data_IF_189976399069
#
_entry.id   IF_189976399069
#
_cell.length_a   1.000
_cell.length_b   1.000
_cell.length_c   1.000
_cell.angle_alpha   90.00
_cell.angle_beta   90.00
_cell.angle_gamma   90.00
#
_symmetry.space_group_name_H-M   'P 1'
#
loop_
_entity.id
_entity.type
_entity.pdbx_description
1 polymer ?
#
# COMPACT_ATOMS: atom_id res chain seq x y z
N UNK A 1 4.82 2.97 25.55
CA UNK A 1 4.04 3.92 24.52
C UNK A 1 3.41 2.52 23.52
N UNK A 2 2.25 2.30 23.45
CA UNK A 2 1.58 1.22 22.82
C UNK A 2 1.18 2.17 21.80
N UNK A 3 1.75 1.19 20.35
CA UNK A 3 1.31 2.02 19.02
C UNK A 3 -0.05 1.17 19.39
N UNK A 4 -0.95 1.88 18.12
CA UNK A 4 -2.41 1.35 18.44
C UNK A 4 -2.28 0.86 16.74
N UNK A 5 -2.06 -0.35 16.10
CA UNK A 5 -2.02 -1.00 14.97
C UNK A 5 -3.12 -1.26 14.67
N UNK A 6 -4.70 -0.93 15.33
CA UNK A 6 -5.62 -1.26 15.10
C UNK A 6 -6.62 -0.80 13.83
N UNK A 7 -5.91 0.24 13.12
CA UNK A 7 -6.56 1.29 11.74
C UNK A 7 -5.19 1.32 11.39
N UNK A 8 -5.15 0.99 9.58
CA UNK A 8 -4.13 1.62 8.91
C UNK A 8 -4.82 2.87 8.29
N UNK A 9 -3.82 3.79 7.90
CA UNK A 9 -4.22 4.54 7.35
C UNK A 9 -4.56 4.62 6.03
N UNK A 10 -4.04 3.51 4.75
CA UNK A 10 -4.05 3.51 3.94
C UNK A 10 -4.32 1.76 3.69
N UNK A 11 -5.75 1.17 2.69
CA UNK A 11 -5.39 0.02 2.73
C UNK A 11 -5.59 -0.35 1.07
N UNK A 12 -4.76 -1.14 0.67
CA UNK A 12 -5.26 -1.68 -0.92
C UNK A 12 -5.89 -3.16 -0.73
N UNK A 13 -7.09 -3.45 -0.95
CA UNK A 13 -7.49 -4.90 -1.02
C UNK A 13 -8.54 -4.56 -2.42
N UNK A 14 -8.19 -5.05 -3.09
CA UNK A 14 -8.75 -5.48 -5.07
C UNK A 14 -10.34 -5.83 -4.74
N UNK A 15 -10.79 -6.81 -3.74
CA UNK A 15 -11.34 -7.60 -3.39
C UNK A 15 -12.94 -6.35 -2.65
N UNK A 16 -11.87 -6.03 -1.36
CA UNK A 16 -13.04 -5.03 -0.47
C UNK A 16 -13.54 -3.62 -1.86
N UNK A 17 -12.16 -3.45 -2.62
CA UNK A 17 -12.69 -2.09 -3.61
C UNK A 17 -13.97 -2.59 -4.53
N UNK A 18 -13.49 -4.02 -5.04
CA UNK A 18 -14.96 -4.43 -6.29
C UNK A 18 -15.51 -4.63 -5.08
N UNK A 19 -16.18 -4.65 -4.05
CA UNK A 19 -17.11 -5.26 -3.24
C UNK A 19 -17.69 -4.06 -2.82
N UNK A 20 -17.19 -3.03 -2.63
CA UNK A 20 -17.67 -1.71 -2.42
C UNK A 20 -18.39 -1.15 -3.10
N UNK A 21 -18.09 -1.10 -4.84
CA UNK A 21 -18.63 -1.38 -6.09
C UNK A 21 -19.62 -1.68 -6.27
N UNK A 22 -19.89 -3.07 -6.11
CA UNK A 22 -20.91 -3.64 -6.10
C UNK A 22 -22.25 -3.05 -5.18
N UNK A 23 -21.70 -3.30 -3.98
CA UNK A 23 -22.32 -2.85 -2.79
C UNK A 23 -23.29 -1.36 -3.40
N UNK A 24 -22.56 -0.43 -4.01
CA UNK A 24 -22.99 1.05 -4.21
C UNK A 24 -23.93 0.48 -5.20
N UNK A 25 -23.64 -0.21 -6.65
CA UNK A 25 -24.81 -0.30 -7.92
C UNK A 25 -25.75 -1.09 -7.13
N UNK A 26 -26.05 -1.84 -6.23
CA UNK A 26 -27.10 -2.32 -5.69
C UNK A 26 -28.05 -0.79 -5.02
N UNK A 27 -27.54 -0.46 -4.35
CA UNK A 27 -27.71 0.51 -3.19
C UNK A 27 -28.19 1.73 -4.60
N UNK A 28 -27.27 2.32 -5.32
CA UNK A 28 -28.04 3.05 -6.08
C UNK A 28 -29.04 2.92 -7.19
N UNK A 29 -29.40 1.61 -7.11
CA UNK A 29 -30.50 0.80 -8.35
C UNK A 29 -30.18 1.07 -9.51
N UNK A 30 -28.99 0.87 -9.73
CA UNK A 30 -28.27 0.41 -10.89
C UNK A 30 -28.02 -1.38 -11.48
N UNK A 31 -28.03 -2.21 -10.23
CA UNK A 31 -28.41 -3.39 -10.50
C UNK A 31 -29.33 -4.14 -9.83
N UNK A 32 -29.83 -4.93 -9.19
CA UNK A 32 -30.79 -6.03 -8.22
C UNK A 32 -30.00 -7.09 -7.78
N UNK A 33 -29.23 -7.69 -8.53
CA UNK A 33 -28.25 -8.89 -8.02
C UNK A 33 -27.19 -8.29 -7.66
N UNK A 34 -27.07 -9.12 -6.55
CA UNK A 34 -25.19 -9.11 -6.02
C UNK A 34 -24.61 -10.15 -6.66
N UNK A 35 -24.40 -10.95 -7.60
CA UNK A 35 -23.41 -11.86 -8.22
C UNK A 35 -23.57 -11.02 -9.20
N UNK A 36 -24.60 -10.60 -10.13
CA UNK A 36 -24.38 -9.45 -10.97
C UNK A 36 -23.52 -8.21 -10.89
N UNK A 37 -23.98 -7.63 -9.62
CA UNK A 37 -23.32 -6.58 -9.83
C UNK A 37 -21.95 -6.62 -8.91
N UNK A 38 -21.50 -7.58 -8.46
CA UNK A 38 -20.06 -7.88 -8.27
C UNK A 38 -19.56 -8.44 -9.60
N UNK A 39 -19.66 -8.63 -10.34
CA UNK A 39 -19.67 -9.29 -12.07
C UNK A 39 -18.83 -7.71 -12.89
N UNK A 40 -20.13 -7.26 -12.54
CA UNK A 40 -19.63 -5.84 -13.22
C UNK A 40 -18.75 -4.99 -13.03
N UNK A 41 -18.29 -4.86 -11.54
CA UNK A 41 -17.70 -4.07 -10.81
C UNK A 41 -16.15 -4.57 -11.21
N UNK A 42 -16.08 -5.93 -11.31
CA UNK A 42 -15.13 -6.50 -11.47
C UNK A 42 -14.25 -6.65 -12.75
N UNK A 43 -15.52 -6.26 -14.17
CA UNK A 43 -15.13 -6.17 -15.10
C UNK A 43 -14.93 -4.62 -15.55
N UNK A 44 -15.11 -3.88 -14.49
CA UNK A 44 -15.13 -2.24 -14.98
C UNK A 44 -12.95 -1.92 -14.38
N UNK A 45 -12.74 -1.61 -16.14
CA UNK A 45 -10.92 -1.59 -16.04
C UNK A 45 -10.32 -0.47 -15.29
N UNK A 46 -11.77 0.50 -15.50
CA UNK A 46 -11.46 1.93 -14.58
C UNK A 46 -11.22 1.88 -12.92
N UNK A 47 -12.21 1.25 -12.61
CA UNK A 47 -12.00 0.93 -11.41
C UNK A 47 -10.71 1.02 -10.80
N UNK A 48 -10.25 -0.09 -10.91
CA UNK A 48 -9.09 0.39 -10.32
C UNK A 48 -7.78 0.66 -10.50
N UNK A 49 -7.82 1.70 -11.77
CA UNK A 49 -7.10 2.63 -12.15
C UNK A 49 -7.32 3.72 -11.17
N UNK A 50 -8.26 3.98 -11.12
CA UNK A 50 -9.06 5.61 -10.27
C UNK A 50 -8.73 5.14 -9.02
N UNK A 51 -9.12 3.90 -8.09
CA UNK A 51 -8.38 3.61 -6.89
C UNK A 51 -7.13 3.35 -6.95
N UNK A 52 -6.43 3.49 -7.48
CA UNK A 52 -4.72 3.11 -8.05
C UNK A 52 -4.38 4.88 -7.87
N UNK A 53 -5.01 5.69 -8.52
CA UNK A 53 -4.35 7.28 -8.48
C UNK A 53 -4.66 7.80 -7.39
N UNK A 54 -6.04 7.49 -6.85
CA UNK A 54 -6.74 8.04 -5.53
C UNK A 54 -5.40 7.62 -4.26
N UNK A 55 -5.09 6.13 -4.08
CA UNK A 55 -4.50 5.81 -3.27
C UNK A 55 -2.98 6.80 -3.36
N UNK A 56 -2.32 6.30 -4.74
CA UNK A 56 -0.90 6.79 -4.74
C UNK A 56 -0.83 8.68 -4.66
N UNK A 57 -1.96 9.40 -4.53
CA UNK A 57 -2.49 10.91 -4.60
C UNK A 57 -1.93 10.99 -3.55
N UNK A 58 -2.83 10.33 -2.59
CA UNK A 58 -3.04 10.86 -1.12
C UNK A 58 -1.53 10.13 -0.32
N UNK A 59 -0.89 9.13 -0.89
CA UNK A 59 0.23 8.80 -0.43
C UNK A 59 1.23 9.54 -0.67
N UNK A 60 1.42 10.53 -1.67
CA UNK A 60 2.35 11.34 -2.18
C UNK A 60 2.38 12.73 -1.76
N UNK A 61 0.92 13.07 -0.69
CA UNK A 61 0.78 13.94 0.21
C UNK A 61 1.37 14.24 1.50
N UNK A 62 1.27 12.44 2.21
CA UNK A 62 1.85 12.23 3.11
C UNK A 62 3.00 12.17 3.04
N UNK A 63 4.03 11.43 2.06
CA UNK A 63 5.37 10.94 2.02
C UNK A 63 6.57 12.38 2.27
N UNK A 64 5.97 13.92 1.30
CA UNK A 64 5.76 14.85 1.39
C UNK A 64 5.72 15.57 2.70
N UNK A 65 4.85 15.44 2.98
CA UNK A 65 4.81 15.65 4.74
C UNK A 65 5.86 15.61 5.40
N UNK A 66 6.11 14.18 5.45
CA UNK A 66 7.23 13.48 6.26
C UNK A 66 8.61 13.81 5.74
N UNK A 67 9.19 13.53 4.30
CA UNK A 67 10.47 13.82 4.02
C UNK A 67 10.20 14.32 2.31
N UNK A 68 10.17 15.50 2.22
CA UNK A 68 10.15 15.86 1.24
C UNK A 68 11.64 16.00 0.26
N UNK A 69 12.41 15.18 0.39
CA UNK A 69 13.51 15.33 -0.14
C UNK A 69 13.58 13.47 -0.50
N UNK A 70 12.92 13.04 -0.04
CA UNK A 70 12.58 11.64 -1.15
C UNK A 70 13.89 10.27 -0.89
N UNK A 71 14.72 10.49 0.03
CA UNK A 71 15.71 10.02 0.66
C UNK A 71 14.80 8.66 1.88
N UNK A 72 15.14 7.36 1.18
CA UNK A 72 14.23 6.29 2.35
C UNK A 72 14.67 4.95 2.09
N UNK A 73 15.28 4.46 3.38
CA UNK A 73 15.44 3.10 3.48
C UNK A 73 14.42 2.31 4.17
N UNK A 74 14.83 1.25 3.73
CA UNK A 74 13.40 0.19 4.00
C UNK A 74 13.93 -1.23 4.62
N UNK A 75 13.43 -2.11 5.11
CA UNK A 75 13.51 -3.35 5.60
C UNK A 75 12.31 -3.70 6.05
N UNK A 76 12.45 -4.87 5.22
CA UNK A 76 11.53 -6.36 5.08
C UNK A 76 12.00 -7.10 6.25
N UNK A 77 11.19 -8.22 7.30
CA UNK A 77 10.90 -9.09 7.42
C UNK A 77 10.19 -10.25 7.27
N UNK A 78 10.53 -11.53 7.46
CA UNK A 78 9.92 -12.69 6.82
C UNK A 78 9.06 -12.81 5.17
N UNK A 79 10.02 -11.82 4.19
CA UNK A 79 9.91 -11.63 2.94
C UNK A 79 10.05 -13.40 2.25
N UNK A 80 8.39 -13.21 1.67
CA UNK A 80 8.28 -14.80 0.71
C UNK A 80 8.27 -15.66 1.65
N UNK A 81 8.25 -16.99 0.52
CA UNK A 81 8.39 -18.31 1.80
C UNK A 81 9.28 -18.62 2.02
N UNK A 82 10.45 -18.11 2.22
CA UNK A 82 11.95 -18.33 3.01
C UNK A 82 12.05 -17.70 3.91
N UNK A 83 10.94 -16.47 4.28
CA UNK A 83 11.17 -15.62 5.26
C UNK A 83 11.96 -15.24 5.75
N UNK A 84 12.41 -14.70 4.78
CA UNK A 84 13.90 -13.55 4.64
C UNK A 84 14.16 -12.49 4.88
N UNK A 85 15.01 -11.56 5.37
CA UNK A 85 15.06 -10.09 5.81
C UNK A 85 15.89 -9.95 4.80
N UNK A 86 15.80 -8.64 4.48
CA UNK A 86 16.15 -7.59 3.42
C UNK A 86 16.24 -6.37 4.14
N UNK A 87 16.85 -5.32 3.24
CA UNK A 87 17.09 -4.15 3.06
C UNK A 87 17.35 -3.53 2.09
N UNK A 88 17.21 -2.19 1.69
CA UNK A 88 17.44 -1.26 0.56
C UNK A 88 17.38 0.26 0.73
N UNK A 89 17.52 1.07 0.11
CA UNK A 89 17.89 2.50 0.11
C UNK A 89 17.12 3.02 -0.74
N UNK A 90 16.01 3.58 -1.43
CA UNK A 90 15.55 4.01 -2.19
C UNK A 90 15.41 5.55 -2.71
N UNK A 91 15.20 6.00 -3.82
CA UNK A 91 14.61 7.38 -4.00
C UNK A 91 13.27 7.53 -4.33
N UNK A 92 12.19 8.12 -3.85
CA UNK A 92 10.65 8.30 -4.56
C UNK A 92 10.24 9.52 -4.02
N UNK A 93 10.09 10.64 -4.58
CA UNK A 93 9.17 11.73 -4.80
C UNK A 93 7.65 11.65 -4.62
N UNK A 94 6.80 10.57 -5.28
CA UNK A 94 6.03 9.95 -5.60
C UNK A 94 5.23 8.77 -4.85
N UNK A 95 3.69 8.64 -4.28
CA UNK A 95 3.45 7.49 -3.59
C UNK A 95 3.31 6.44 -4.51
N UNK A 96 3.64 6.08 -6.20
CA UNK A 96 3.56 5.07 -7.26
C UNK A 96 4.81 4.82 -6.92
N UNK A 97 5.88 5.81 -7.18
CA UNK A 97 7.65 5.18 -7.35
C UNK A 97 7.59 4.77 -5.76
N UNK A 98 6.84 4.90 -4.99
CA UNK A 98 7.67 4.81 -3.52
C UNK A 98 6.98 3.04 -3.69
N UNK A 99 5.71 2.87 -3.43
CA UNK A 99 4.73 1.53 -3.81
C UNK A 99 5.68 0.56 -4.68
N UNK A 100 6.35 1.28 -5.52
CA UNK A 100 7.41 -0.03 -6.65
C UNK A 100 8.69 -0.11 -6.00
N UNK A 101 8.92 0.47 -5.18
CA UNK A 101 10.26 0.04 -5.20
C UNK A 101 9.88 -0.59 -3.43
N UNK A 102 9.21 -0.46 -2.57
CA UNK A 102 8.91 -1.23 -1.57
C UNK A 102 8.29 -2.37 -1.84
N UNK A 103 7.32 -2.64 -2.42
CA UNK A 103 6.82 -3.47 -2.83
C UNK A 103 6.76 -4.37 -3.66
N UNK A 104 6.94 -5.85 -3.59
CA UNK A 104 7.01 -6.70 -4.83
C UNK A 104 6.01 -6.33 -5.78
N UNK A 105 6.04 -6.11 -7.05
CA UNK A 105 5.59 -6.77 -8.89
C UNK A 105 4.86 -7.91 -8.74
N UNK A 106 3.28 -7.73 -7.70
CA UNK A 106 2.50 -8.93 -8.09
C UNK A 106 1.36 -8.55 -7.29
N UNK A 107 0.35 -9.47 -7.62
CA UNK A 107 -1.05 -9.03 -6.48
C UNK A 107 -0.96 -9.20 -5.54
N UNK A 108 -1.29 -7.95 -4.49
CA UNK A 108 -0.71 -7.94 -3.13
C UNK A 108 -2.24 -7.29 -2.52
N UNK A 109 -2.12 -7.68 -1.57
CA UNK A 109 -3.13 -6.87 -0.57
C UNK A 109 -2.09 -6.28 0.69
N UNK A 110 -2.46 -5.21 1.06
CA UNK A 110 -1.38 -4.06 1.90
C UNK A 110 -2.38 -3.11 2.35
N UNK A 111 -1.84 -3.32 3.77
CA UNK A 111 -1.87 -1.80 4.72
C UNK A 111 -0.47 -1.13 5.16
N UNK A 112 -0.83 0.49 5.16
CA UNK A 112 0.19 0.89 5.13
C UNK A 112 -0.06 1.91 6.73
N UNK A 113 0.90 2.41 7.49
CA UNK A 113 0.72 2.54 8.69
C UNK A 113 1.65 3.70 8.70
N UNK A 114 1.43 4.75 9.45
CA UNK A 114 2.28 6.12 9.66
C UNK A 114 2.71 5.76 11.45
N UNK A 115 3.51 6.19 11.55
CA UNK A 115 4.13 5.96 13.01
C UNK A 115 4.64 6.60 13.76
N UNK A 116 4.81 7.92 13.70
CA UNK A 116 5.56 9.29 13.81
C UNK A 116 6.68 9.79 12.42
N UNK A 117 7.81 9.05 12.45
CA UNK A 117 8.47 8.99 11.19
C UNK A 117 8.48 7.59 10.63
N UNK A 118 8.74 6.73 10.99
CA UNK A 118 8.53 5.09 10.39
C UNK A 118 7.17 5.54 9.73
N UNK A 119 6.87 4.95 8.84
CA UNK A 119 6.18 3.99 7.69
C UNK A 119 6.26 2.12 7.95
N UNK A 120 5.23 2.09 8.04
CA UNK A 120 5.30 0.33 8.37
C UNK A 120 3.97 -0.38 7.27
N UNK A 121 4.47 -1.25 6.74
CA UNK A 121 3.38 -1.83 5.40
C UNK A 121 3.39 -3.53 5.49
N UNK A 122 2.00 -3.83 6.00
CA UNK A 122 1.41 -5.18 6.48
C UNK A 122 1.51 -5.75 4.69
N UNK A 123 2.15 -6.36 4.21
CA UNK A 123 2.12 -7.00 2.53
C UNK A 123 1.36 -8.55 3.01
N UNK A 124 0.73 -8.67 2.48
CA UNK A 124 -0.14 -10.02 1.78
C UNK A 124 -0.33 -10.49 0.12
N UNK A 125 0.16 -11.21 -0.09
CA UNK A 125 0.40 -12.15 -1.35
C UNK A 125 0.62 -13.42 -1.34
N UNK A 126 0.64 -14.33 -2.50
CA UNK A 126 0.43 -15.51 -2.42
C UNK A 126 1.44 -16.42 -1.44
N UNK A 127 2.57 -15.75 -1.61
CA UNK A 127 3.59 -17.21 -0.77
C UNK A 127 3.79 -16.24 0.65
N UNK A 128 3.02 -15.29 1.14
CA UNK A 128 3.13 -14.99 2.80
C UNK A 128 1.03 -14.52 2.65
N UNK A 129 0.36 -15.59 2.49
CA UNK A 129 -1.01 -15.08 2.87
C UNK A 129 -1.51 -14.65 3.69
N UNK A 130 -0.88 -14.79 5.21
CA UNK A 130 -1.31 -14.47 6.30
C UNK A 130 -0.77 -13.07 6.90
N UNK A 131 0.07 -12.29 6.09
CA UNK A 131 0.30 -11.34 6.03
C UNK A 131 1.53 -10.86 7.39
N UNK A 132 2.42 -12.05 7.38
CA UNK A 132 3.66 -11.90 7.98
C UNK A 132 5.09 -10.85 7.78
N UNK A 133 4.97 -10.98 6.00
CA UNK A 133 5.51 -9.76 5.59
C UNK A 133 5.54 -8.55 5.85
N UNK A 134 6.40 -7.98 6.68
CA UNK A 134 6.15 -6.73 7.06
C UNK A 134 6.79 -5.73 6.61
N UNK A 135 7.31 -4.24 5.81
CA UNK A 135 8.06 -3.47 5.87
C UNK A 135 8.35 -2.49 6.41
N UNK A 136 9.55 -1.71 7.08
CA UNK A 136 9.87 -0.65 8.08
C UNK A 136 10.31 0.11 7.29
N UNK A 137 10.16 1.09 6.84
CA UNK A 137 10.38 2.28 6.24
C UNK A 137 10.71 3.93 6.97
N UNK A 138 11.95 4.26 6.87
CA UNK A 138 12.69 5.62 7.60
C UNK A 138 13.18 6.53 6.28
N UNK A 139 13.24 7.70 6.58
CA UNK A 139 13.73 8.51 6.11
C UNK A 139 15.43 8.42 6.42
N UNK A 140 16.05 8.38 4.83
CA UNK A 140 17.56 8.28 4.87
C UNK A 140 18.56 9.35 4.72
N UNK A 141 18.14 10.00 6.03
CA UNK A 141 19.40 10.95 6.50
C UNK A 141 20.79 11.23 6.39
N UNK A 142 21.19 9.39 6.12
CA UNK A 142 22.83 9.42 5.86
C UNK A 142 22.56 9.81 4.63
N UNK A 143 22.36 10.23 3.41
CA UNK A 143 22.95 10.60 2.00
C UNK A 143 22.95 12.26 2.12
N UNK A 144 22.68 12.56 3.09
CA UNK A 144 23.09 13.83 3.26
C UNK A 144 24.12 14.12 3.49
N UNK A 145 25.01 13.45 4.22
CA UNK A 145 26.87 13.45 4.79
C UNK A 145 27.76 13.21 4.01
N UNK A 146 27.16 12.89 2.38
CA UNK A 146 28.20 12.58 1.50
C UNK A 146 28.42 13.82 1.00
N UNK A 147 27.67 14.66 0.71
CA UNK A 147 27.44 15.36 -0.97
C UNK A 147 27.86 16.84 0.14
N UNK A 148 28.75 16.67 0.91
CA UNK A 148 29.23 18.03 1.68
C UNK A 148 30.14 18.02 1.89
#
# INVERSE_FOLDING_TARGET
MTFNYDKPDFVWDTYEITKNQADFLIESGECDEEDEAFNQARQDSDLITFEREWLTEALTEKLQEINPDGYWHAEVSNFGWRNQDGHKQFIADDGQTFLREVLPETDCTFRIYFVDKEIRIQNFHHDSPVGNEWYTITCDQSAYKQAV
#
